data_IF_120097443912
#
_entry.id   IF_120097443912
#
_cell.length_a   1.000
_cell.length_b   1.000
_cell.length_c   1.000
_cell.angle_alpha   90.00
_cell.angle_beta   90.00
_cell.angle_gamma   90.00
#
_symmetry.space_group_name_H-M   'P 1'
#
loop_
_entity.id
_entity.type
_entity.pdbx_description
1 polymer ?
#
# COMPACT_ATOMS: atom_id res chain seq x y z
N UNK A 1 35.51 0.95 -9.96
CA UNK A 1 33.96 0.31 -10.76
C UNK A 1 34.75 0.13 -12.46
N UNK A 2 34.43 -0.89 -12.93
CA UNK A 2 34.51 -0.87 -14.29
C UNK A 2 33.33 0.08 -15.19
N UNK A 3 33.60 1.53 -15.39
CA UNK A 3 32.48 1.98 -16.14
C UNK A 3 32.08 1.76 -17.33
N UNK A 4 30.82 1.85 -17.63
CA UNK A 4 30.33 1.09 -19.08
C UNK A 4 29.32 0.29 -18.59
N UNK A 5 29.03 -0.80 -17.88
CA UNK A 5 28.53 -1.74 -17.93
C UNK A 5 26.21 -0.80 -17.54
N UNK A 6 25.78 -0.42 -18.49
CA UNK A 6 24.63 -0.04 -18.79
C UNK A 6 23.63 -0.89 -17.89
N UNK A 7 23.37 -1.97 -17.98
CA UNK A 7 22.41 -3.25 -17.21
C UNK A 7 23.47 -3.96 -16.69
N UNK A 8 22.46 -4.62 -15.45
CA UNK A 8 22.84 -5.62 -14.76
C UNK A 8 22.86 -7.18 -15.36
N UNK A 9 23.75 -7.74 -15.82
CA UNK A 9 24.19 -8.94 -15.92
C UNK A 9 23.65 -10.34 -15.89
N UNK A 10 23.14 -10.21 -14.77
CA UNK A 10 22.47 -11.00 -13.73
C UNK A 10 22.93 -12.88 -13.95
N UNK A 11 24.40 -13.02 -13.92
CA UNK A 11 24.88 -14.11 -14.37
C UNK A 11 24.39 -14.84 -15.59
N UNK A 12 23.28 -14.03 -17.02
CA UNK A 12 23.44 -15.04 -17.71
C UNK A 12 23.75 -14.27 -19.04
N UNK A 13 23.72 -15.06 -20.56
CA UNK A 13 24.55 -14.70 -21.14
C UNK A 13 23.30 -13.85 -21.72
N UNK A 14 23.80 -12.82 -23.10
CA UNK A 14 23.28 -11.33 -23.19
C UNK A 14 21.21 -11.83 -23.84
N UNK A 15 21.48 -13.23 -24.52
CA UNK A 15 20.23 -13.38 -25.10
C UNK A 15 19.34 -14.32 -23.75
N UNK A 16 19.61 -15.10 -23.00
CA UNK A 16 18.27 -15.52 -21.91
C UNK A 16 18.28 -14.65 -20.97
N UNK A 17 19.36 -13.59 -20.54
CA UNK A 17 18.96 -12.42 -20.14
C UNK A 17 17.81 -11.17 -20.80
N UNK A 18 18.05 -10.99 -22.04
CA UNK A 18 16.77 -10.29 -22.83
C UNK A 18 15.41 -11.23 -22.81
N UNK A 19 15.57 -12.30 -23.10
CA UNK A 19 14.45 -13.52 -22.91
C UNK A 19 13.74 -13.36 -21.31
N UNK A 20 14.68 -13.78 -19.90
CA UNK A 20 13.86 -13.16 -18.93
C UNK A 20 13.05 -11.74 -18.92
N UNK A 21 14.09 -10.70 -19.40
CA UNK A 21 13.35 -9.61 -19.05
C UNK A 21 12.09 -9.12 -19.94
N UNK A 22 12.16 -9.67 -21.15
CA UNK A 22 11.01 -9.80 -22.20
C UNK A 22 9.68 -10.75 -21.27
N UNK A 23 9.88 -12.33 -20.66
CA UNK A 23 9.07 -12.42 -19.73
C UNK A 23 8.35 -11.65 -18.81
N UNK A 24 9.45 -11.20 -17.81
CA UNK A 24 8.64 -10.70 -16.76
C UNK A 24 7.90 -9.12 -16.92
N UNK A 25 8.80 -8.75 -18.08
CA UNK A 25 7.58 -7.44 -18.64
C UNK A 25 6.10 -7.73 -19.36
N UNK A 26 6.21 -9.03 -20.39
CA UNK A 26 4.90 -9.69 -20.60
C UNK A 26 3.78 -10.20 -18.95
N UNK A 27 4.23 -10.19 -18.33
CA UNK A 27 3.87 -11.10 -17.23
C UNK A 27 3.34 -9.68 -16.05
N UNK A 28 4.11 -8.92 -15.98
CA UNK A 28 3.81 -7.38 -15.92
C UNK A 28 2.29 -6.52 -16.23
N UNK A 29 2.26 -6.77 -17.56
CA UNK A 29 1.47 -6.10 -18.31
C UNK A 29 -0.13 -7.50 -18.29
N UNK A 30 0.18 -8.50 -18.04
CA UNK A 30 -0.53 -9.82 -18.12
C UNK A 30 -1.58 -9.63 -16.47
N UNK A 31 -0.37 -9.50 -15.67
CA UNK A 31 -1.08 -9.35 -14.12
C UNK A 31 -1.39 -8.28 -13.35
N UNK A 32 -0.57 -7.29 -14.29
CA UNK A 32 -0.90 -5.76 -13.83
C UNK A 32 0.45 -5.23 -12.01
N UNK A 33 0.69 -6.70 -11.37
CA UNK A 33 1.52 -6.72 -10.56
C UNK A 33 2.63 -8.07 -10.53
N UNK A 34 3.35 -7.88 -10.33
CA UNK A 34 4.55 -9.23 -10.19
C UNK A 34 5.55 -8.75 -8.96
N UNK A 35 5.48 -10.20 -8.45
CA UNK A 35 6.66 -10.02 -7.10
C UNK A 35 8.01 -10.68 -7.76
N UNK A 36 9.02 -10.13 -7.49
CA UNK A 36 10.43 -11.01 -8.28
C UNK A 36 11.70 -10.30 -7.24
N UNK A 37 12.72 -10.23 -7.76
CA UNK A 37 13.82 -10.61 -6.62
C UNK A 37 14.11 -8.26 -7.73
N UNK A 38 14.52 -7.64 -6.06
CA UNK A 38 14.80 -6.08 -6.52
C UNK A 38 15.16 -6.09 -7.63
N UNK A 39 16.69 -6.36 -7.84
CA UNK A 39 17.30 -6.18 -8.90
C UNK A 39 16.36 -6.14 -10.19
N UNK A 40 15.63 -7.58 -10.61
CA UNK A 40 15.50 -7.57 -11.64
C UNK A 40 13.94 -6.90 -11.96
N UNK A 41 13.36 -6.33 -10.62
CA UNK A 41 11.99 -5.48 -10.57
C UNK A 41 12.86 -4.28 -11.77
N UNK A 42 13.83 -3.65 -10.68
CA UNK A 42 14.36 -2.42 -11.57
C UNK A 42 14.26 -2.23 -12.96
N UNK A 43 15.34 -3.30 -13.66
CA UNK A 43 15.24 -3.19 -14.75
C UNK A 43 14.38 -3.67 -15.45
N UNK A 44 13.04 -4.65 -15.31
CA UNK A 44 11.96 -5.00 -15.97
C UNK A 44 10.99 -3.59 -15.57
N UNK A 45 11.21 -2.60 -14.36
CA UNK A 45 10.57 -1.58 -14.78
C UNK A 45 10.46 -0.28 -15.99
N UNK A 46 12.37 0.04 -15.75
CA UNK A 46 12.76 0.72 -17.07
C UNK A 46 12.27 0.16 -18.64
N UNK A 47 11.93 -1.53 -18.55
CA UNK A 47 11.46 -1.59 -19.91
C UNK A 47 9.91 -1.45 -20.27
N UNK A 48 9.19 -1.72 -19.05
CA UNK A 48 7.94 -1.48 -19.01
C UNK A 48 7.77 -0.06 -19.37
N UNK A 49 8.36 0.99 -18.77
CA UNK A 49 7.62 2.24 -19.02
C UNK A 49 7.89 2.63 -20.50
N UNK A 50 9.39 2.09 -21.45
CA UNK A 50 9.22 2.19 -23.02
C UNK A 50 8.45 1.87 -23.61
N UNK A 51 7.77 0.46 -23.17
CA UNK A 51 6.77 -0.34 -24.08
C UNK A 51 5.44 0.38 -23.63
N UNK A 52 4.76 0.79 -22.40
CA UNK A 52 3.93 1.79 -22.39
C UNK A 52 4.39 3.15 -22.93
N UNK A 53 5.18 4.01 -23.36
CA UNK A 53 5.35 4.52 -24.04
C UNK A 53 5.38 4.83 -25.64
N UNK A 54 5.27 3.18 -25.92
CA UNK A 54 5.26 2.87 -27.12
C UNK A 54 3.53 2.51 -27.24
N UNK A 55 2.89 1.97 -26.27
CA UNK A 55 1.91 1.99 -26.01
C UNK A 55 0.61 3.27 -26.35
N UNK A 56 0.93 4.68 -25.31
CA UNK A 56 0.71 5.76 -25.77
C UNK A 56 0.44 6.59 -27.30
N UNK A 57 1.45 6.07 -27.71
CA UNK A 57 1.99 6.37 -29.21
C UNK A 57 1.11 6.03 -30.35
N UNK A 58 0.56 4.85 -29.94
CA UNK A 58 -0.69 4.09 -30.83
C UNK A 58 0.28 4.01 -32.52
N UNK A 59 1.16 4.45 -33.15
CA UNK A 59 1.35 4.13 -34.62
C UNK A 59 1.46 3.18 -34.98
N UNK A 60 1.75 2.33 -36.33
CA UNK A 60 1.76 1.03 -36.66
C UNK A 60 2.96 0.68 -36.30
N UNK A 61 4.51 1.66 -36.31
CA UNK A 61 5.61 1.67 -35.77
C UNK A 61 5.65 1.17 -34.47
N UNK A 62 4.99 1.80 -33.51
CA UNK A 62 5.01 1.74 -31.82
C UNK A 62 4.25 0.15 -31.97
N UNK A 63 3.44 -0.49 -32.79
CA UNK A 63 2.71 -1.59 -32.80
C UNK A 63 4.03 -2.88 -33.15
N UNK A 64 4.13 -2.28 -34.37
CA UNK A 64 5.18 -3.69 -34.50
C UNK A 64 6.48 -3.66 -33.71
N UNK A 65 6.77 -2.84 -32.95
CA UNK A 65 8.12 -2.60 -32.09
C UNK A 65 7.36 -3.29 -30.50
N UNK A 66 6.17 -3.15 -30.28
CA UNK A 66 5.38 -3.57 -29.03
C UNK A 66 5.24 -5.11 -29.12
N UNK A 67 5.00 -5.77 -30.22
CA UNK A 67 4.91 -7.01 -30.92
C UNK A 67 5.89 -7.96 -30.87
N UNK A 68 7.13 -7.15 -31.63
CA UNK A 68 8.55 -8.28 -31.76
C UNK A 68 8.93 -8.05 -30.29
N UNK A 69 8.69 -7.64 -28.85
CA UNK A 69 8.96 -7.12 -27.48
C UNK A 69 8.10 -7.81 -27.08
N UNK A 70 6.82 -8.15 -26.45
CA UNK A 70 6.26 -9.13 -26.10
C UNK A 70 6.43 -10.59 -26.36
N UNK A 71 6.45 -11.51 -25.56
CA UNK A 71 6.00 -12.71 -25.92
C UNK A 71 4.58 -13.28 -26.03
N UNK A 72 3.61 -12.74 -25.10
CA UNK A 72 1.89 -12.94 -25.49
C UNK A 72 1.50 -11.93 -26.22
N UNK A 73 0.74 -12.25 -27.58
CA UNK A 73 0.10 -11.32 -28.20
C UNK A 73 -1.26 -10.58 -27.41
N UNK A 74 -1.75 -11.57 -26.71
CA UNK A 74 -3.29 -11.19 -25.91
C UNK A 74 -2.82 -9.81 -25.11
N UNK A 75 -2.09 -9.62 -24.93
CA UNK A 75 -0.64 -8.56 -24.08
C UNK A 75 -1.48 -7.74 -25.24
N UNK A 76 -1.69 -7.70 -26.52
CA UNK A 76 -0.85 -6.11 -27.27
C UNK A 76 -2.44 -5.36 -27.26
N UNK A 77 -3.70 -5.86 -27.32
CA UNK A 77 -4.64 -4.97 -27.03
C UNK A 77 -4.97 -4.30 -25.90
N UNK A 78 -5.04 -4.87 -24.68
CA UNK A 78 -4.74 -4.23 -23.26
C UNK A 78 -3.33 -2.76 -22.84
N UNK A 79 -2.28 -3.24 -23.50
CA UNK A 79 -1.14 -2.28 -23.98
C UNK A 79 -1.99 -1.05 -24.64
N UNK A 80 -2.54 -0.86 -25.98
CA UNK A 80 -2.97 -0.07 -26.31
C UNK A 80 -4.36 0.39 -26.61
N UNK A 81 -5.10 -0.33 -25.62
CA UNK A 81 -6.44 0.38 -25.42
C UNK A 81 -6.54 0.65 -23.55
N UNK A 82 -6.40 -0.46 -23.06
CA UNK A 82 -6.57 0.17 -21.39
C UNK A 82 -5.07 0.78 -20.77
N UNK A 83 -4.17 0.45 -21.10
CA UNK A 83 -3.12 1.17 -20.27
C UNK A 83 -2.75 2.63 -21.18
N UNK A 84 -2.93 2.58 -22.66
CA UNK A 84 -3.06 3.80 -23.04
C UNK A 84 -3.85 4.74 -22.87
N UNK A 85 -4.88 4.47 -22.87
CA UNK A 85 -5.65 5.60 -21.82
C UNK A 85 -5.63 5.88 -20.46
N UNK A 86 -5.50 4.98 -19.64
CA UNK A 86 -5.43 5.09 -18.30
C UNK A 86 -4.30 6.24 -18.00
N UNK A 87 -3.18 5.58 -19.03
CA UNK A 87 -1.89 6.65 -18.50
C UNK A 87 -1.44 7.47 -19.97
N UNK A 88 -2.77 8.12 -19.95
CA UNK A 88 -2.68 9.32 -21.55
C UNK A 88 -1.71 10.78 -20.81
N UNK A 89 -2.33 11.13 -19.48
CA UNK A 89 -2.33 12.36 -18.96
C UNK A 89 -0.90 11.80 -18.31
N UNK A 90 -0.30 10.97 -17.86
CA UNK A 90 0.73 11.07 -17.18
C UNK A 90 1.94 11.12 -17.98
N UNK A 91 3.30 12.01 -17.94
CA UNK A 91 4.00 12.09 -18.46
C UNK A 91 5.69 11.19 -17.68
N UNK A 92 5.24 9.80 -17.94
CA UNK A 92 6.39 8.45 -17.28
C UNK A 92 5.87 8.29 -15.96
N UNK A 93 6.62 7.46 -15.53
CA UNK A 93 6.08 6.82 -14.11
C UNK A 93 5.18 6.00 -13.85
N UNK A 94 4.87 5.23 -14.70
CA UNK A 94 4.22 4.15 -14.97
C UNK A 94 4.13 3.01 -14.15
N UNK A 95 5.02 2.85 -13.48
CA UNK A 95 5.52 1.43 -12.68
C UNK A 95 6.30 1.53 -11.12
N UNK A 96 6.08 0.98 -10.42
CA UNK A 96 6.11 1.07 -9.16
C UNK A 96 6.84 -0.01 -8.37
N UNK A 97 7.86 0.16 -7.87
CA UNK A 97 8.42 -0.93 -7.09
C UNK A 97 8.11 -0.45 -5.58
N UNK A 98 8.02 -2.02 -4.89
CA UNK A 98 7.60 -1.93 -2.96
C UNK A 98 8.71 -3.01 -2.88
N UNK A 99 9.46 -2.54 -1.82
CA UNK A 99 10.59 -3.06 -1.34
C UNK A 99 9.24 -4.41 -0.48
N UNK A 100 9.57 -5.73 -1.18
CA UNK A 100 8.80 -6.73 0.12
C UNK A 100 9.69 -7.51 0.84
N UNK A 101 11.11 -7.16 1.49
CA UNK A 101 11.84 -7.56 2.46
C UNK A 101 12.54 -8.47 1.88
N UNK A 102 13.12 -9.98 2.61
CA UNK A 102 14.17 -10.53 1.81
C UNK A 102 13.20 -12.03 1.72
N UNK A 103 13.70 -12.77 0.62
CA UNK A 103 12.89 -14.28 0.46
C UNK A 103 13.43 -15.11 1.52
N UNK A 104 13.01 -15.94 2.33
CA UNK A 104 13.60 -16.95 3.01
C UNK A 104 14.51 -18.28 2.52
N UNK A 105 15.69 -18.78 2.81
CA UNK A 105 16.49 -19.19 2.56
C UNK A 105 17.77 -18.88 1.94
N UNK A 106 17.60 -18.20 0.53
CA UNK A 106 18.42 -17.16 -0.48
C UNK A 106 18.85 -15.74 0.27
N UNK A 107 17.92 -15.60 1.42
CA UNK A 107 18.29 -14.05 1.86
C UNK A 107 17.94 -13.24 0.87
N UNK A 108 17.73 -13.58 -0.37
CA UNK A 108 17.65 -12.38 -1.48
C UNK A 108 16.17 -11.21 -1.71
N UNK A 109 17.03 -9.93 -2.05
CA UNK A 109 15.82 -9.15 -1.70
C UNK A 109 14.92 -8.95 -2.95
N UNK A 110 13.21 -8.75 -2.22
CA UNK A 110 12.82 -9.31 -3.04
C UNK A 110 11.78 -7.47 -3.03
N UNK A 111 10.62 -7.70 -4.28
CA UNK A 111 9.80 -6.51 -5.01
C UNK A 111 9.00 -6.74 -5.21
N UNK A 112 7.69 -6.25 -5.14
CA UNK A 112 6.35 -5.99 -5.64
C UNK A 112 6.50 -4.82 -6.58
N UNK A 113 6.65 -5.40 -8.46
CA UNK A 113 6.55 -4.12 -9.30
C UNK A 113 5.25 -4.27 -10.09
N UNK A 114 4.26 -2.94 -9.44
CA UNK A 114 2.93 -2.94 -10.42
C UNK A 114 3.20 -1.64 -11.11
N UNK A 115 2.18 -1.81 -12.22
CA UNK A 115 1.54 -0.85 -12.77
C UNK A 115 0.97 0.09 -11.83
N UNK A 116 1.02 1.31 -12.15
CA UNK A 116 -0.27 2.44 -11.07
C UNK A 116 -1.37 2.68 -11.67
N UNK A 117 -2.05 3.12 -10.91
CA UNK A 117 -3.43 2.91 -10.96
C UNK A 117 -4.31 1.82 -11.46
N UNK A 118 -3.58 0.43 -11.55
CA UNK A 118 -4.12 -0.75 -11.06
C UNK A 118 -5.23 -0.58 -10.37
N UNK A 119 -6.46 -1.56 -10.59
CA UNK A 119 -7.14 -2.32 -9.47
C UNK A 119 -6.83 -2.67 -8.56
N UNK A 120 -5.54 -3.24 -7.98
CA UNK A 120 -4.98 -3.79 -7.10
C UNK A 120 -3.52 -2.73 -6.57
N UNK A 121 -3.71 -1.72 -6.51
CA UNK A 121 -2.62 -0.26 -6.17
C UNK A 121 -2.23 -0.59 -5.06
N UNK A 122 -1.18 -1.59 -4.46
CA UNK A 122 -0.90 -1.87 -3.24
C UNK A 122 -0.82 -0.37 -2.24
N UNK A 123 -0.49 0.52 -3.00
CA UNK A 123 0.07 2.41 -3.06
C UNK A 123 -1.13 2.66 -2.22
N UNK A 124 -2.11 2.20 -3.47
CA UNK A 124 -3.74 2.83 -3.01
C UNK A 124 -4.25 2.24 -1.76
N UNK A 125 -4.45 1.40 -1.62
CA UNK A 125 -4.43 0.15 -0.44
C UNK A 125 -4.22 0.41 0.76
N UNK A 126 -2.43 0.61 1.12
CA UNK A 126 -1.43 1.29 2.04
C UNK A 126 -2.08 2.77 2.60
N UNK A 127 -2.53 3.54 1.61
CA UNK A 127 -2.70 4.96 1.72
C UNK A 127 -4.52 4.90 2.46
N UNK A 128 -5.15 4.07 1.66
CA UNK A 128 -6.70 3.90 2.65
C UNK A 128 -6.75 3.67 4.16
N UNK A 129 -5.65 2.47 4.27
CA UNK A 129 -4.98 2.20 5.45
C UNK A 129 -4.94 2.79 6.53
N UNK A 130 -4.09 4.14 5.80
CA UNK A 130 -3.55 5.15 6.92
C UNK A 130 -4.36 5.91 6.81
N UNK A 131 -5.64 5.80 6.02
CA UNK A 131 -6.27 7.23 6.26
C UNK A 131 -7.98 7.02 7.42
N UNK A 132 -7.61 5.55 7.19
CA UNK A 132 -8.64 5.10 7.92
C UNK A 132 -8.25 5.18 9.49
N UNK A 133 -6.96 4.67 9.49
CA UNK A 133 -6.36 4.45 11.39
C UNK A 133 -6.80 5.71 11.87
N UNK A 134 -6.00 7.01 10.77
CA UNK A 134 -6.07 8.15 11.43
C UNK A 134 -7.26 8.81 12.00
N UNK A 135 -8.05 8.98 10.86
CA UNK A 135 -9.88 9.22 10.90
C UNK A 135 -10.60 8.70 12.42
N UNK A 136 -9.71 7.06 12.38
CA UNK A 136 -10.94 6.58 13.41
C UNK A 136 -10.30 6.91 14.64
N UNK A 137 -8.69 7.19 14.77
CA UNK A 137 -8.03 7.47 16.33
C UNK A 137 -8.50 8.77 16.72
N UNK A 138 -8.85 9.90 15.74
CA UNK A 138 -9.16 11.38 15.96
C UNK A 138 -10.84 11.28 16.50
N UNK A 139 -11.67 10.60 15.67
CA UNK A 139 -12.62 10.18 16.52
C UNK A 139 -13.05 9.31 17.84
N UNK A 140 -12.12 8.51 17.62
CA UNK A 140 -12.32 7.53 19.28
C UNK A 140 -11.82 8.90 20.54
N UNK A 141 -11.16 10.07 19.92
CA UNK A 141 -10.62 10.69 21.05
C UNK A 141 -11.93 11.82 21.29
N UNK A 142 -13.27 11.97 20.50
CA UNK A 142 -14.18 12.91 20.98
C UNK A 142 -15.59 11.98 21.41
N UNK A 143 -15.35 11.04 20.75
CA UNK A 143 -16.95 9.86 20.93
C UNK A 143 -16.04 8.10 21.66
N UNK A 144 -17.25 7.60 22.45
CA UNK A 144 -17.19 6.67 22.87
C UNK A 144 -17.16 5.30 21.69
N UNK A 145 -16.51 4.65 21.97
CA UNK A 145 -16.33 3.21 20.57
C UNK A 145 -17.93 2.88 20.32
N UNK A 146 -18.96 2.68 21.34
CA UNK A 146 -20.11 2.14 21.13
C UNK A 146 -21.31 2.90 20.40
N UNK A 147 -21.13 4.16 20.52
CA UNK A 147 -21.60 5.25 19.25
C UNK A 147 -21.31 5.45 17.95
N UNK A 148 -19.86 5.12 17.61
CA UNK A 148 -19.31 5.28 16.52
C UNK A 148 -19.58 3.71 15.69
N UNK A 149 -20.23 2.74 16.63
CA UNK A 149 -20.55 1.30 15.73
C UNK A 149 -22.03 1.55 15.62
N UNK A 150 -22.49 2.66 16.05
CA UNK A 150 -24.08 2.87 15.76
C UNK A 150 -24.31 3.88 14.41
N UNK A 151 -23.49 4.74 14.31
CA UNK A 151 -23.17 6.32 14.04
C UNK A 151 -22.69 5.61 12.61
N UNK A 152 -21.61 4.91 12.15
CA UNK A 152 -20.53 4.78 11.47
C UNK A 152 -20.11 5.86 11.09
N UNK A 153 -18.95 5.97 10.33
CA UNK A 153 -17.86 7.02 9.85
C UNK A 153 -18.58 7.33 8.85
N UNK A 154 -19.48 8.45 8.64
CA UNK A 154 -20.12 9.06 7.71
C UNK A 154 -19.29 10.24 6.76
N UNK A 155 -18.29 10.44 6.94
CA UNK A 155 -17.36 11.92 6.77
C UNK A 155 -16.49 11.57 6.27
N UNK A 156 -16.01 10.64 5.45
CA UNK A 156 -14.60 9.96 5.16
C UNK A 156 -14.78 10.36 3.16
N UNK A 157 -15.57 11.38 2.86
CA UNK A 157 -15.72 11.87 1.44
C UNK A 157 -14.92 12.92 1.62
N UNK A 158 -16.03 13.58 2.38
CA UNK A 158 -16.06 15.09 2.79
C UNK A 158 -14.20 15.31 3.01
N UNK A 159 -13.48 14.75 4.25
CA UNK A 159 -11.80 14.75 4.28
C UNK A 159 -11.46 14.47 3.17
N UNK A 160 -11.80 13.67 2.63
CA UNK A 160 -10.64 13.16 1.46
C UNK A 160 -10.51 14.46 0.57
N UNK A 161 -11.83 14.97 0.67
CA UNK A 161 -11.91 16.70 -0.37
C UNK A 161 -11.12 17.60 -0.04
N UNK A 162 -11.85 17.70 1.32
CA UNK A 162 -10.61 19.00 2.14
C UNK A 162 -9.45 18.56 1.67
N UNK A 163 -8.55 17.46 2.02
CA UNK A 163 -7.31 17.44 2.13
C UNK A 163 -6.74 17.33 1.37
N UNK A 164 -7.42 17.12 0.05
CA UNK A 164 -6.80 17.09 -1.49
C UNK A 164 -6.78 18.55 -2.10
N UNK A 165 -7.86 19.39 -1.53
CA UNK A 165 -7.36 20.90 -1.80
C UNK A 165 -6.34 21.95 -1.04
N UNK A 166 -5.95 21.11 0.06
CA UNK A 166 -4.98 21.69 1.16
C UNK A 166 -3.41 21.95 0.35
N UNK A 167 -2.33 23.21 0.23
CA UNK A 167 -1.50 23.18 -0.20
C UNK A 167 -0.02 23.03 0.71
N UNK A 168 1.25 22.76 0.42
CA UNK A 168 2.36 22.66 1.08
C UNK A 168 1.99 23.57 2.41
N UNK A 169 2.26 23.51 3.84
CA UNK A 169 2.52 24.41 4.82
C UNK A 169 0.98 24.37 5.72
N UNK A 170 -0.17 24.32 5.03
CA UNK A 170 -1.68 24.43 5.86
C UNK A 170 -1.26 22.73 6.64
N UNK A 171 -2.37 23.08 7.19
CA UNK A 171 -2.63 22.01 8.34
C UNK A 171 -3.84 21.53 8.15
N UNK A 172 -4.05 20.11 8.37
CA UNK A 172 -5.35 19.36 7.82
C UNK A 172 -5.69 18.05 8.86
N UNK A 173 -6.65 17.48 9.07
CA UNK A 173 -6.82 16.43 9.80
C UNK A 173 -5.32 15.03 10.11
N UNK A 174 -5.35 15.22 8.67
CA UNK A 174 -4.08 14.27 7.93
C UNK A 174 -3.00 14.20 8.59
N UNK A 175 -1.94 13.04 8.97
CA UNK A 175 -0.37 13.67 8.64
C UNK A 175 0.04 14.09 7.35
N UNK A 176 1.01 14.45 7.18
CA UNK A 176 1.46 15.80 6.36
C UNK A 176 2.41 14.00 5.01
N UNK A 177 2.61 13.22 5.27
CA UNK A 177 3.08 11.86 4.27
C UNK A 177 2.04 11.26 4.18
N UNK A 178 0.83 10.66 5.21
CA UNK A 178 -0.74 10.43 4.71
C UNK A 178 -0.97 11.12 3.67
N UNK A 179 -1.22 12.63 3.85
CA UNK A 179 -2.03 13.85 2.64
C UNK A 179 -1.35 13.42 1.55
N UNK A 180 0.25 13.31 1.75
CA UNK A 180 1.06 13.68 0.56
C UNK A 180 0.93 12.22 -0.79
N UNK A 181 0.83 10.97 0.13
CA UNK A 181 1.01 10.09 -0.13
C UNK A 181 -1.11 10.04 -1.01
N UNK A 182 -1.62 10.40 -0.55
CA UNK A 182 -3.42 10.37 -0.91
C UNK A 182 -3.30 11.41 -2.31
N UNK A 183 -2.69 12.71 -1.87
CA UNK A 183 -2.89 13.23 -3.11
C UNK A 183 -2.16 13.11 -4.47
N UNK A 184 -1.03 12.47 -3.84
CA UNK A 184 0.09 11.53 -5.50
C UNK A 184 -0.93 10.83 -5.80
N UNK A 185 -1.57 9.87 -5.14
CA UNK A 185 -2.47 8.68 -5.55
C UNK A 185 -3.85 8.75 -6.44
N UNK A 186 -4.35 10.23 -6.03
CA UNK A 186 -5.33 10.55 -6.90
C UNK A 186 -5.18 12.20 -7.93
N UNK A 187 -4.09 12.49 -8.08
CA UNK A 187 -3.36 13.16 -9.10
C UNK A 187 -4.05 12.82 -10.46
N UNK A 188 -3.75 11.79 -11.12
CA UNK A 188 -4.22 11.32 -12.54
C UNK A 188 -5.33 10.22 -12.08
N UNK A 189 -5.93 10.23 -11.81
CA UNK A 189 -6.93 9.13 -11.42
C UNK A 189 -8.23 9.80 -11.64
N UNK A 190 -9.20 9.23 -12.08
CA UNK A 190 -10.62 9.06 -12.54
C UNK A 190 -11.34 9.79 -11.48
N UNK A 191 -12.52 10.67 -11.69
CA UNK A 191 -12.99 11.94 -10.86
C UNK A 191 -13.73 10.21 -9.44
N UNK A 192 -13.80 9.32 -9.95
CA UNK A 192 -14.25 8.04 -9.12
C UNK A 192 -13.29 7.80 -8.07
N UNK A 193 -12.34 7.93 -7.83
CA UNK A 193 -10.83 7.59 -7.23
C UNK A 193 -11.32 7.98 -5.84
N UNK A 194 -11.83 9.29 -5.39
CA UNK A 194 -12.52 9.53 -4.23
C UNK A 194 -13.09 8.98 -3.33
N UNK A 195 -14.30 8.24 -4.24
CA UNK A 195 -15.60 7.58 -4.04
C UNK A 195 -14.69 6.26 -3.36
N UNK A 196 -13.88 5.33 -4.19
CA UNK A 196 -13.19 4.04 -4.50
C UNK A 196 -12.36 4.29 -2.84
N UNK A 197 -11.68 5.54 -2.90
CA UNK A 197 -10.87 5.62 -1.86
C UNK A 197 -11.40 5.54 -0.47
N UNK A 198 -12.64 6.31 -0.60
CA UNK A 198 -13.56 6.44 0.81
C UNK A 198 -13.98 5.40 0.97
N UNK A 199 -14.36 4.20 0.09
CA UNK A 199 -15.27 3.04 0.29
C UNK A 199 -13.96 1.95 1.03
N UNK A 200 -12.81 1.92 0.65
CA UNK A 200 -11.89 1.63 1.17
C UNK A 200 -11.44 1.62 2.42
N UNK A 201 -11.57 3.17 2.49
CA UNK A 201 -11.28 3.77 4.28
C UNK A 201 -12.17 3.30 4.78
N UNK A 202 -13.68 3.15 4.50
CA UNK A 202 -14.54 2.89 5.51
C UNK A 202 -14.60 1.20 5.87
N UNK A 203 -14.64 0.21 4.61
CA UNK A 203 -14.42 -1.11 4.55
C UNK A 203 -13.29 -1.35 6.06
N UNK A 204 -12.05 -1.06 5.76
CA UNK A 204 -10.88 -0.87 7.16
C UNK A 204 -11.18 -0.27 8.11
N UNK A 205 -12.07 1.06 8.55
CA UNK A 205 -12.60 1.54 9.47
C UNK A 205 -13.51 -0.04 10.48
N UNK A 206 -14.33 -0.21 9.71
CA UNK A 206 -15.61 -0.93 10.26
C UNK A 206 -14.52 -2.33 10.22
N UNK A 207 -13.88 -2.74 9.65
CA UNK A 207 -12.97 -4.18 10.33
C UNK A 207 -12.10 -4.24 11.31
N UNK A 208 -11.45 -2.60 11.42
CA UNK A 208 -10.92 -2.50 12.47
C UNK A 208 -11.55 -2.43 13.80
N UNK A 209 -12.88 -1.26 13.61
CA UNK A 209 -14.35 -2.03 14.83
C UNK A 209 -14.51 -3.34 15.03
N UNK A 210 -14.58 -4.23 14.06
CA UNK A 210 -14.92 -5.60 14.19
C UNK A 210 -14.21 -6.53 14.59
N UNK A 211 -12.67 -6.12 14.86
CA UNK A 211 -11.73 -7.30 15.10
C UNK A 211 -11.90 -6.84 16.45
N UNK A 212 -11.62 -8.34 17.32
CA UNK A 212 -11.92 -8.26 18.68
C UNK A 212 -10.71 -7.95 19.57
N UNK A 213 -9.24 -7.51 19.14
CA UNK A 213 -8.24 -7.46 19.52
C UNK A 213 -8.72 -5.80 19.69
N UNK A 214 -9.61 -5.28 18.98
CA UNK A 214 -10.04 -3.61 18.86
C UNK A 214 -10.78 -3.84 20.35
N UNK A 215 -11.35 -4.31 20.29
CA UNK A 215 -12.53 -5.10 21.33
C UNK A 215 -12.01 -5.01 22.31
N UNK A 216 -10.90 -5.86 22.73
CA UNK A 216 -10.07 -6.20 23.54
C UNK A 216 -9.12 -4.88 24.06
N UNK A 217 -7.97 -4.42 23.64
CA UNK A 217 -7.74 -3.26 23.86
C UNK A 217 -8.68 -1.93 24.34
N UNK A 218 -9.82 -1.68 23.85
CA UNK A 218 -10.74 -0.76 24.65
C UNK A 218 -11.25 -1.36 25.47
N UNK A 219 -11.76 -2.59 26.16
CA UNK A 219 -11.75 -3.01 27.54
C UNK A 219 -10.76 -2.96 28.28
N UNK A 220 -9.66 -3.52 28.11
CA UNK A 220 -8.55 -3.36 28.60
C UNK A 220 -8.43 -2.02 29.00
N UNK A 221 -8.43 -0.28 28.24
CA UNK A 221 -8.26 0.82 28.27
C UNK A 221 -9.53 1.44 29.39
N UNK A 222 -10.17 1.00 29.14
CA UNK A 222 -11.52 0.51 30.12
C UNK A 222 -11.28 0.61 31.29
N UNK A 223 -10.96 -0.66 31.41
CA UNK A 223 -10.16 -1.65 33.14
C UNK A 223 -9.18 -0.87 33.38
N UNK A 224 -8.21 -0.03 32.32
CA UNK A 224 -7.47 0.66 33.35
C UNK A 224 -7.63 2.34 33.79
N UNK A 225 -8.55 2.99 33.15
CA UNK A 225 -9.57 4.06 33.56
C UNK A 225 -9.71 3.63 34.81
N UNK A 226 -10.86 2.72 34.89
CA UNK A 226 -11.47 1.85 36.12
C UNK A 226 -10.19 1.56 37.54
N UNK A 227 -9.24 1.10 36.81
CA UNK A 227 -8.18 0.91 38.22
C UNK A 227 -7.52 1.94 38.70
N UNK A 228 -7.62 3.41 37.58
CA UNK A 228 -7.00 4.73 38.23
C UNK A 228 -8.25 5.32 38.89
N UNK A 229 -9.12 5.00 39.03
CA UNK A 229 -10.28 5.49 39.89
C UNK A 229 -10.19 4.43 41.80
N UNK A 230 -9.59 5.13 42.47
CA UNK A 230 -9.96 4.63 43.66
C UNK A 230 -9.34 3.08 44.38
N UNK A 231 -8.73 2.72 43.34
CA UNK A 231 -7.84 1.05 43.90
C UNK A 231 -6.89 1.17 42.73
N UNK A 232 -6.08 1.50 42.65
CA UNK A 232 -4.62 1.24 42.28
C UNK A 232 -4.03 0.64 43.50
N UNK A 233 -3.93 -1.07 43.25
CA UNK A 233 -3.30 -1.66 43.93
C UNK A 233 -1.96 -1.33 43.99
N UNK A 234 -1.58 -1.68 45.07
CA UNK A 234 -0.15 -1.42 45.08
C UNK A 234 0.89 -2.50 44.47
N UNK A 235 2.14 -1.75 44.42
CA UNK A 235 3.07 -3.21 43.89
C UNK A 235 3.22 -4.40 45.44
N UNK A 236 3.03 -5.69 45.04
CA UNK A 236 2.15 -6.82 45.77
C UNK A 236 0.88 -7.05 46.00
N UNK A 237 0.13 -6.30 45.26
CA UNK A 237 -1.49 -6.48 46.12
C UNK A 237 -2.02 -6.91 44.88
N UNK A 238 -2.46 -8.48 45.32
CA UNK A 238 -3.54 -8.76 44.22
C UNK A 238 -5.08 -8.64 44.04
N UNK A 239 -5.48 -8.77 43.31
CA UNK A 239 -7.29 -8.50 43.40
C UNK A 239 -7.99 -9.97 43.71
N UNK A 240 -8.48 -9.38 44.42
CA UNK A 240 -9.42 -10.95 44.65
C UNK A 240 -9.94 -11.51 43.50
N UNK A 241 -9.74 -13.12 43.52
CA UNK A 241 -9.82 -13.71 42.57
C UNK A 241 -9.08 -13.52 41.93
N UNK A 242 -7.44 -12.76 41.72
CA UNK A 242 -6.56 -12.60 40.99
C UNK A 242 -5.48 -14.20 41.03
N UNK A 243 -5.61 -15.42 40.39
CA UNK A 243 -4.83 -16.67 40.74
C UNK A 243 -3.64 -16.40 40.09
N UNK A 244 -2.19 -15.68 40.75
CA UNK A 244 -0.96 -16.05 39.73
C UNK A 244 0.06 -17.32 40.40
N UNK A 245 0.34 -17.89 39.70
CA UNK A 245 1.49 -18.87 39.64
C UNK A 245 2.78 -17.98 40.83
N UNK A 246 3.11 -18.59 42.37
CA UNK A 246 4.26 -17.94 42.63
C UNK A 246 5.24 -17.61 41.85
N UNK A 247 5.74 -18.64 40.62
CA UNK A 247 6.62 -18.32 39.77
C UNK A 247 6.57 -16.23 39.47
N UNK A 248 5.58 -16.52 38.44
CA UNK A 248 5.06 -15.32 38.18
C UNK A 248 5.11 -14.09 39.08
N UNK A 249 5.27 -13.99 40.38
CA UNK A 249 5.18 -13.26 41.19
C UNK A 249 6.60 -13.01 41.66
N UNK A 250 7.72 -14.21 41.90
CA UNK A 250 9.28 -13.88 41.84
C UNK A 250 9.97 -13.43 40.45
N UNK A 251 9.58 -13.21 39.17
CA UNK A 251 10.00 -12.48 38.43
C UNK A 251 9.54 -11.57 38.23
N UNK A 252 10.60 -10.52 39.16
CA UNK A 252 9.82 -8.80 39.02
C UNK A 252 9.90 -8.53 37.33
N UNK A 253 9.27 -7.06 37.71
CA UNK A 253 8.95 -6.53 36.12
C UNK A 253 10.01 -6.36 35.41
N UNK A 254 11.49 -7.34 35.61
CA UNK A 254 12.26 -7.34 34.82
C UNK A 254 12.54 -9.10 34.70
N UNK A 255 12.14 -9.24 33.46
CA UNK A 255 12.03 -10.45 32.52
C UNK A 255 13.22 -9.63 31.46
#
# INVERSE_FOLDING_TARGET
MKHGVAFRKFSRTTSHRMLMLRNLVTSLFEHEQIKTTLPKARDTARLAEKIITLGKKGDRSAQMRASAFLLKPEVLPKLFGTFASRYAERPGGYTRIHKFGNRPGDNAPVAILELVDNPRDLRFEITARAIGREVLQDKLRTEKPINLIKTGVHSTQNIIETEKKLELGQTGMLRPKTRWNMQKMLRFRNQDAVSQLSRNVGNYIDHLMATPIAMKNLHDRERRKTVTGEFALRAGQTAPGDTRSVLDLSQGRLG
#
